data_IF_285710047869
#
_entry.id   IF_285710047869
#
_cell.length_a   1.000
_cell.length_b   1.000
_cell.length_c   1.000
_cell.angle_alpha   90.00
_cell.angle_beta   90.00
_cell.angle_gamma   90.00
#
_symmetry.space_group_name_H-M   'P 1'
#
loop_
_entity.id
_entity.type
_entity.pdbx_description
1 polymer ?
#
# COMPACT_ATOMS: atom_id res chain seq x y z
N UNK A 1 95.93 -6.97 -44.48
CA UNK A 1 97.47 -5.92 -44.41
C UNK A 1 96.64 -4.77 -44.61
N UNK A 2 96.77 -3.84 -42.87
CA UNK A 2 96.12 -2.03 -42.91
C UNK A 2 94.85 -1.70 -43.40
N UNK A 3 94.66 -1.04 -42.43
CA UNK A 3 93.19 -0.23 -42.82
C UNK A 3 93.33 1.06 -43.05
N UNK A 4 91.93 1.42 -43.57
CA UNK A 4 91.80 2.84 -44.64
C UNK A 4 90.86 3.80 -42.78
N UNK A 5 91.58 4.93 -43.37
CA UNK A 5 91.21 6.38 -42.54
C UNK A 5 89.86 6.15 -42.42
N UNK A 6 89.46 6.81 -41.12
CA UNK A 6 87.98 7.08 -41.05
C UNK A 6 87.89 8.95 -41.22
N UNK A 7 86.72 9.34 -41.60
CA UNK A 7 86.22 10.90 -41.63
C UNK A 7 84.86 10.61 -41.41
N UNK A 8 84.37 11.59 -40.78
CA UNK A 8 82.47 11.60 -40.24
C UNK A 8 81.61 11.87 -41.00
N UNK A 9 80.21 11.54 -41.49
CA UNK A 9 79.33 12.50 -41.25
C UNK A 9 77.90 11.65 -40.61
N UNK A 10 77.19 12.54 -39.91
CA UNK A 10 76.30 12.11 -39.16
C UNK A 10 75.01 11.33 -39.99
N UNK A 11 74.43 10.75 -39.62
CA UNK A 11 72.56 10.61 -39.71
C UNK A 11 72.58 10.27 -38.49
N UNK A 12 71.06 10.83 -38.57
CA UNK A 12 69.85 10.41 -37.76
C UNK A 12 68.82 9.67 -37.58
N UNK A 13 69.08 8.90 -36.76
CA UNK A 13 67.50 7.57 -36.59
C UNK A 13 66.86 7.41 -35.52
N UNK A 14 66.02 7.96 -35.68
CA UNK A 14 64.92 8.58 -34.27
C UNK A 14 64.07 6.97 -33.41
N UNK A 15 64.60 7.51 -31.65
CA UNK A 15 63.74 6.58 -31.30
C UNK A 15 62.46 7.49 -31.02
N UNK A 16 61.07 6.80 -30.89
CA UNK A 16 60.24 7.13 -30.84
C UNK A 16 59.47 7.28 -29.54
N UNK A 17 59.29 8.22 -28.58
CA UNK A 17 58.74 8.21 -27.32
C UNK A 17 57.48 8.01 -27.43
N UNK A 18 56.65 7.07 -27.53
CA UNK A 18 55.41 6.40 -26.80
C UNK A 18 54.78 6.69 -25.46
N UNK A 19 54.59 8.50 -25.28
CA UNK A 19 53.82 8.80 -24.16
C UNK A 19 52.15 8.25 -24.19
N UNK A 20 52.63 7.33 -23.26
CA UNK A 20 50.87 6.82 -22.98
C UNK A 20 50.16 7.57 -21.72
N UNK A 21 49.34 8.05 -22.66
CA UNK A 21 48.52 9.00 -21.79
C UNK A 21 47.34 7.69 -21.23
N UNK A 22 47.24 7.59 -20.06
CA UNK A 22 46.54 6.99 -19.08
C UNK A 22 45.31 7.15 -19.47
N UNK A 23 44.30 6.97 -20.17
CA UNK A 23 42.79 7.26 -20.14
C UNK A 23 42.34 6.21 -19.35
N UNK A 24 41.68 7.16 -18.33
CA UNK A 24 41.12 6.67 -17.06
C UNK A 24 39.66 6.46 -17.80
N UNK A 25 39.35 5.41 -17.67
CA UNK A 25 37.94 4.35 -18.20
C UNK A 25 36.77 5.05 -17.23
N UNK A 26 36.46 5.70 -17.25
CA UNK A 26 35.21 6.61 -17.08
C UNK A 26 34.19 5.28 -17.76
N UNK A 27 34.34 4.36 -17.21
CA UNK A 27 33.06 3.11 -17.43
C UNK A 27 31.48 3.91 -16.76
N UNK A 28 30.87 4.44 -17.19
CA UNK A 28 29.32 5.12 -16.78
C UNK A 28 28.97 3.69 -16.15
N UNK A 29 28.79 3.71 -14.64
CA UNK A 29 27.80 2.63 -13.91
C UNK A 29 27.09 2.19 -14.76
N UNK A 30 27.00 0.89 -15.12
CA UNK A 30 26.24 -0.52 -15.94
C UNK A 30 24.90 0.21 -14.78
N UNK A 31 24.16 0.83 -15.41
CA UNK A 31 22.50 0.68 -14.89
C UNK A 31 21.77 -0.97 -15.28
N UNK A 32 22.34 -1.58 -14.26
CA UNK A 32 21.80 -2.90 -14.36
C UNK A 32 20.05 -2.67 -14.42
N UNK A 33 19.70 -2.32 -15.53
CA UNK A 33 17.79 -2.30 -15.69
C UNK A 33 17.51 -4.06 -16.20
N UNK A 34 17.71 -4.90 -14.79
CA UNK A 34 17.05 -5.96 -14.77
C UNK A 34 16.45 -5.95 -15.59
N UNK A 35 15.76 -6.74 -16.73
CA UNK A 35 14.35 -6.74 -16.85
C UNK A 35 13.49 -7.32 -15.97
N UNK A 36 12.72 -6.39 -14.99
CA UNK A 36 11.54 -7.13 -14.56
C UNK A 36 10.47 -7.84 -15.25
N UNK A 37 10.94 -8.89 -15.71
CA UNK A 37 9.79 -10.24 -16.27
C UNK A 37 8.70 -10.33 -14.85
N UNK A 38 9.04 -9.87 -14.19
CA UNK A 38 8.33 -10.18 -12.39
C UNK A 38 7.66 -9.24 -12.32
N UNK A 39 5.91 -9.65 -12.59
CA UNK A 39 5.04 -8.67 -11.96
C UNK A 39 4.75 -8.80 -10.73
N UNK A 40 4.91 -7.96 -10.01
CA UNK A 40 4.51 -7.60 -8.50
C UNK A 40 3.53 -7.15 -8.56
N UNK A 41 2.84 -7.96 -7.25
CA UNK A 41 1.55 -7.60 -6.61
C UNK A 41 1.52 -7.00 -5.16
N UNK A 42 2.03 -5.85 -5.08
CA UNK A 42 1.85 -5.59 -3.99
C UNK A 42 0.48 -5.48 -2.95
N UNK A 43 0.70 -5.80 -1.42
CA UNK A 43 -0.20 -5.35 -0.72
C UNK A 43 0.29 -4.11 0.40
N UNK A 44 -0.53 -3.40 0.28
CA UNK A 44 -0.33 -1.97 1.16
C UNK A 44 -0.96 -1.88 2.32
N UNK A 45 -0.32 -1.17 3.55
CA UNK A 45 -1.13 -1.38 4.41
C UNK A 45 -1.33 -0.36 5.31
N UNK A 46 -2.12 0.58 5.27
CA UNK A 46 -2.76 2.02 6.20
C UNK A 46 -2.82 2.06 7.57
N UNK A 47 -2.95 2.79 8.32
CA UNK A 47 -2.74 2.83 9.56
C UNK A 47 -3.83 3.65 9.69
N UNK A 48 -4.57 3.46 11.15
CA UNK A 48 -5.55 4.39 11.67
C UNK A 48 -4.48 5.90 12.18
N UNK A 49 -6.19 6.49 12.24
CA UNK A 49 -5.57 8.05 12.84
C UNK A 49 -4.40 8.42 14.32
N UNK A 50 -3.84 8.59 14.01
CA UNK A 50 -2.37 8.63 15.18
C UNK A 50 -1.59 7.93 15.65
N UNK A 51 -1.72 6.68 14.77
CA UNK A 51 -1.22 5.85 14.64
C UNK A 51 0.27 5.55 13.62
N UNK A 52 1.24 4.75 13.14
CA UNK A 52 1.72 4.41 12.49
C UNK A 52 1.94 3.29 12.07
N UNK A 53 2.85 3.00 10.48
CA UNK A 53 2.83 1.77 10.38
C UNK A 53 3.63 0.36 10.95
N UNK A 54 4.32 0.62 12.69
CA UNK A 54 3.81 0.07 13.46
C UNK A 54 2.60 -0.88 13.95
N UNK A 55 1.63 0.03 13.64
CA UNK A 55 0.73 -0.89 14.49
C UNK A 55 0.28 -2.08 13.35
N UNK A 56 0.74 -1.99 11.87
CA UNK A 56 0.40 -3.04 10.71
C UNK A 56 1.69 -4.04 10.58
N UNK A 57 2.72 -3.83 11.69
CA UNK A 57 3.76 -5.43 11.49
C UNK A 57 3.17 -6.46 12.71
N UNK A 58 2.62 -6.51 12.90
CA UNK A 58 1.57 -7.63 13.25
C UNK A 58 1.20 -8.66 12.36
N UNK A 59 0.13 -8.06 11.34
CA UNK A 59 -0.51 -8.36 10.49
C UNK A 59 1.10 -8.76 9.35
N UNK A 60 1.92 -7.98 9.32
CA UNK A 60 3.23 -8.22 7.66
C UNK A 60 3.76 -9.21 8.32
N UNK A 61 4.18 -9.61 9.79
CA UNK A 61 4.76 -10.52 10.50
C UNK A 61 3.71 -11.43 10.38
N UNK A 62 2.86 -11.48 11.04
CA UNK A 62 2.21 -12.95 10.48
C UNK A 62 1.94 -13.71 8.83
N UNK A 63 1.64 -12.87 7.92
CA UNK A 63 1.52 -13.21 6.58
C UNK A 63 3.52 -13.54 5.84
N UNK A 64 4.35 -12.66 6.37
CA UNK A 64 6.13 -13.60 6.40
C UNK A 64 5.83 -14.79 7.02
N UNK A 65 5.30 -14.88 8.46
CA UNK A 65 5.71 -16.27 8.94
C UNK A 65 4.43 -17.48 8.05
N UNK A 66 3.23 -17.08 7.51
CA UNK A 66 3.24 -17.59 6.87
C UNK A 66 3.86 -18.29 5.04
N UNK A 67 4.70 -17.69 4.96
CA UNK A 67 5.41 -17.81 3.54
C UNK A 67 5.10 -16.84 2.48
N UNK A 68 4.21 -16.00 2.93
CA UNK A 68 3.86 -15.16 1.56
C UNK A 68 4.52 -14.44 0.99
N UNK A 69 5.86 -13.60 1.75
CA UNK A 69 7.05 -13.35 1.49
C UNK A 69 7.97 -12.52 2.01
N UNK A 70 9.22 -12.46 1.29
CA UNK A 70 10.67 -12.18 2.49
C UNK A 70 10.83 -10.72 2.11
N UNK A 71 9.53 -9.45 1.56
CA UNK A 71 10.37 -8.42 1.21
C UNK A 71 8.32 -7.61 1.84
N UNK A 72 9.28 -6.44 2.34
CA UNK A 72 8.71 -5.76 3.26
C UNK A 72 9.47 -4.31 3.01
N UNK A 73 8.61 -3.29 2.07
CA UNK A 73 9.22 -1.99 2.12
C UNK A 73 8.45 -0.71 2.78
N UNK A 74 9.10 0.02 3.41
CA UNK A 74 8.48 0.97 4.09
C UNK A 74 8.39 2.48 2.89
N UNK A 75 7.13 2.97 3.20
CA UNK A 75 7.35 4.31 2.17
C UNK A 75 6.37 4.96 3.31
N UNK A 76 7.68 6.08 3.86
CA UNK A 76 6.92 7.37 4.37
C UNK A 76 6.35 8.50 3.84
N UNK A 77 5.11 8.79 4.07
CA UNK A 77 4.63 10.07 3.18
C UNK A 77 4.50 11.39 3.85
N UNK A 78 5.31 12.38 3.91
CA UNK A 78 5.64 13.54 4.51
C UNK A 78 4.60 14.41 4.45
N UNK A 79 4.00 15.31 5.36
CA UNK A 79 3.00 16.68 4.98
C UNK A 79 2.58 17.22 3.49
N UNK A 80 3.43 17.28 3.00
CA UNK A 80 4.37 18.07 1.09
C UNK A 80 3.89 16.47 0.53
N UNK A 81 3.25 15.48 1.01
CA UNK A 81 3.53 14.47 -0.31
C UNK A 81 4.62 13.58 -0.54
N UNK A 82 5.30 14.00 -0.20
CA UNK A 82 6.85 13.40 -0.40
C UNK A 82 7.03 12.33 -0.04
N UNK A 83 7.45 11.16 -0.78
CA UNK A 83 7.53 9.78 -0.38
C UNK A 83 9.24 9.11 -0.25
N UNK A 84 9.44 8.79 0.96
CA UNK A 84 10.92 8.31 1.30
C UNK A 84 10.40 6.76 1.32
N UNK A 85 11.51 5.76 0.83
CA UNK A 85 11.14 4.61 0.82
C UNK A 85 12.48 3.89 1.66
N UNK A 86 11.58 3.28 2.24
CA UNK A 86 13.30 1.87 3.16
C UNK A 86 12.88 0.73 2.79
N UNK A 87 14.02 0.06 2.47
CA UNK A 87 13.81 -1.48 1.83
C UNK A 87 13.81 -1.53 0.47
N UNK A 88 13.44 -2.68 -0.41
CA UNK A 88 13.64 -2.98 -1.99
C UNK A 88 13.36 -3.79 -2.24
N UNK A 89 12.47 -3.93 -3.17
CA UNK A 89 11.55 -5.53 -3.90
C UNK A 89 12.57 -6.33 -4.20
N UNK A 90 12.60 -7.70 -3.86
CA UNK A 90 13.37 -8.72 -4.35
C UNK A 90 13.09 -9.03 -5.80
N UNK A 91 13.76 -9.27 -6.66
CA UNK A 91 13.57 -10.09 -7.68
C UNK A 91 12.96 -11.74 -7.36
N UNK A 92 11.48 -12.14 -7.83
CA UNK A 92 11.01 -13.08 -7.56
C UNK A 92 10.15 -13.04 -6.22
N UNK A 93 10.25 -12.36 -5.78
CA UNK A 93 9.33 -11.83 -4.29
C UNK A 93 7.82 -11.47 -5.29
N UNK A 94 7.13 -11.85 -5.71
CA UNK A 94 5.85 -11.69 -6.72
C UNK A 94 4.81 -10.83 -5.74
N UNK A 95 4.63 -10.85 -4.22
CA UNK A 95 3.80 -10.07 -2.97
C UNK A 95 4.42 -9.20 -2.16
N UNK A 96 5.53 -8.61 -3.12
CA UNK A 96 6.12 -7.40 -1.36
C UNK A 96 4.90 -6.84 -0.34
N UNK A 97 5.43 -6.91 0.78
CA UNK A 97 4.54 -5.92 1.40
C UNK A 97 4.67 -4.60 1.90
N UNK A 98 3.87 -3.84 1.80
CA UNK A 98 4.15 -2.23 1.66
C UNK A 98 3.38 -1.47 2.76
N UNK A 99 4.29 -1.32 3.77
CA UNK A 99 4.01 -0.87 5.42
C UNK A 99 3.74 1.08 5.26
N UNK A 100 2.77 1.32 4.90
CA UNK A 100 2.54 2.88 4.89
C UNK A 100 2.36 3.79 5.90
N UNK A 101 3.03 4.85 6.12
CA UNK A 101 3.55 5.70 6.80
C UNK A 101 3.40 7.04 6.35
N UNK A 102 1.77 7.45 7.18
CA UNK A 102 1.58 9.07 6.86
C UNK A 102 2.09 9.55 8.31
N UNK A 103 3.05 10.98 7.84
CA UNK A 103 3.93 11.53 8.92
C UNK A 103 3.03 12.49 9.89
N UNK A 104 2.05 12.82 8.96
CA UNK A 104 0.87 13.82 9.33
C UNK A 104 -0.71 12.82 9.98
N UNK A 105 -0.50 11.63 10.51
CA UNK A 105 -1.49 10.66 11.40
C UNK A 105 -2.54 11.21 12.17
N UNK A 106 -2.62 12.10 11.92
CA UNK A 106 -4.08 13.00 12.48
C UNK A 106 -4.84 13.99 11.40
N UNK A 107 -4.34 13.99 10.16
CA UNK A 107 -4.91 14.18 9.12
C UNK A 107 -6.56 13.56 9.50
N UNK A 108 -7.48 15.12 9.21
CA UNK A 108 -9.09 14.47 9.09
C UNK A 108 -9.48 15.15 8.09
N UNK A 109 -8.78 15.47 6.75
CA UNK A 109 -8.95 15.81 5.18
C UNK A 109 -8.98 13.95 4.65
N UNK A 110 -9.85 13.84 4.57
CA UNK A 110 -9.40 12.28 3.74
C UNK A 110 -9.48 12.16 2.31
N UNK A 111 -9.59 13.24 1.56
CA UNK A 111 -9.49 13.81 0.25
C UNK A 111 -7.57 14.16 -0.09
N UNK A 112 -7.25 14.46 1.31
CA UNK A 112 -5.31 14.47 1.53
C UNK A 112 -5.15 13.40 1.39
N UNK A 113 -5.23 12.36 2.59
CA UNK A 113 -5.17 11.28 2.47
C UNK A 113 -4.96 10.47 1.39
N UNK A 114 -5.78 10.10 0.71
CA UNK A 114 -5.91 9.60 -0.54
C UNK A 114 -5.10 10.17 -1.54
N UNK A 115 -4.73 10.97 -0.99
CA UNK A 115 -3.60 12.01 -2.44
C UNK A 115 -2.29 11.30 -1.99
N UNK A 116 -2.15 11.40 -0.60
CA UNK A 116 -0.50 10.51 0.08
C UNK A 116 -0.28 9.26 -0.69
N UNK A 117 -1.89 8.56 -0.55
CA UNK A 117 -2.23 6.97 -0.87
C UNK A 117 -1.78 7.03 -2.05
N UNK A 118 -1.86 7.87 -3.50
CA UNK A 118 -1.74 8.13 -4.63
C UNK A 118 -0.36 8.14 -5.32
N UNK A 119 0.62 9.01 -4.24
CA UNK A 119 1.53 9.24 -4.39
C UNK A 119 2.60 7.71 -4.23
N UNK A 120 2.08 6.87 -2.87
CA UNK A 120 2.76 5.55 -2.48
C UNK A 120 2.40 4.61 -3.99
N UNK A 121 1.37 4.74 -4.08
CA UNK A 121 0.96 3.93 -5.50
C UNK A 121 1.40 4.29 -6.65
N UNK A 122 1.71 5.86 -7.53
CA UNK A 122 2.52 5.75 -8.25
C UNK A 122 4.12 6.07 -8.04
N UNK A 123 4.14 6.07 -7.18
CA UNK A 123 5.68 5.49 -6.80
C UNK A 123 6.66 4.20 -6.96
N UNK A 124 5.60 3.39 -6.57
CA UNK A 124 5.53 1.85 -6.79
C UNK A 124 5.32 1.61 -8.26
N UNK A 125 4.20 2.59 -8.99
CA UNK A 125 4.49 2.48 -10.59
C UNK A 125 5.74 2.22 -10.97
N UNK A 126 6.12 3.88 -11.07
CA UNK A 126 7.76 4.24 -11.35
C UNK A 126 8.50 3.10 -11.03
N UNK A 127 8.85 3.14 -10.50
CA UNK A 127 9.83 2.99 -9.44
C UNK A 127 9.97 0.59 -9.66
N UNK A 128 9.15 0.29 -10.14
CA UNK A 128 8.88 -1.58 -9.98
C UNK A 128 7.96 -1.64 -11.25
N UNK A 129 7.25 -0.83 -11.81
CA UNK A 129 6.30 -1.29 -12.45
C UNK A 129 5.28 -1.84 -12.37
N UNK A 130 4.85 -1.48 -10.88
CA UNK A 130 3.59 -1.96 -10.20
C UNK A 130 1.96 -1.62 -11.14
N UNK A 131 1.39 -2.53 -11.55
CA UNK A 131 0.08 -2.77 -12.53
C UNK A 131 -1.04 -3.03 -11.91
N UNK A 132 -0.81 -3.67 -10.44
CA UNK A 132 -1.66 -4.20 -9.76
C UNK A 132 -1.49 -4.35 -8.07
N UNK A 133 -2.27 -4.21 -7.63
CA UNK A 133 -1.84 -4.03 -6.09
C UNK A 133 -2.96 -4.54 -5.32
N UNK A 134 -2.83 -4.64 -3.82
CA UNK A 134 -4.18 -5.37 -2.78
C UNK A 134 -3.74 -3.82 -1.81
N UNK A 135 -4.76 -4.01 -1.18
CA UNK A 135 -4.82 -3.13 -0.19
C UNK A 135 -5.16 -3.56 1.33
N UNK A 136 -4.97 -3.29 2.71
CA UNK A 136 -5.68 -3.45 3.97
C UNK A 136 -5.44 -2.04 4.52
N UNK A 137 -6.39 -1.93 5.26
CA UNK A 137 -6.51 -0.66 5.81
C UNK A 137 -7.26 -0.92 7.66
N UNK A 138 -6.53 0.05 8.52
CA UNK A 138 -7.03 -0.09 9.68
C UNK A 138 -7.54 1.39 10.26
N UNK A 139 -9.31 1.26 10.50
CA UNK A 139 -9.41 2.77 11.17
C UNK A 139 -10.24 3.75 9.72
N UNK A 140 -9.19 4.82 10.01
CA UNK A 140 -9.05 5.60 9.17
C UNK A 140 -8.11 5.45 7.81
N UNK A 141 -7.19 4.54 7.77
CA UNK A 141 -6.59 3.81 6.79
C UNK A 141 -7.73 3.72 5.46
N UNK A 142 -8.68 2.86 6.02
CA UNK A 142 -9.77 2.54 5.16
C UNK A 142 -10.58 3.87 4.42
N UNK A 143 -10.35 5.05 5.07
CA UNK A 143 -10.89 6.25 4.70
C UNK A 143 -9.80 6.94 3.60
N UNK A 144 -8.66 6.78 3.60
CA UNK A 144 -7.71 6.79 2.74
C UNK A 144 -7.86 6.00 1.61
N UNK A 145 -8.21 4.72 1.63
CA UNK A 145 -8.11 3.86 0.90
C UNK A 145 -9.65 3.94 -0.22
N UNK A 146 -10.90 4.22 0.18
CA UNK A 146 -12.04 4.98 -0.49
C UNK A 146 -12.23 5.69 -1.09
N UNK A 147 -11.38 6.74 -0.40
CA UNK A 147 -11.45 8.37 -0.93
C UNK A 147 -10.42 8.10 -2.52
N UNK A 148 -9.28 7.31 -2.31
CA UNK A 148 -8.40 7.23 -3.47
C UNK A 148 -9.13 5.77 -4.12
N UNK A 149 -9.89 5.50 -4.23
CA UNK A 149 -10.74 4.83 -5.10
C UNK A 149 -12.19 5.67 -6.13
N UNK A 150 -12.18 6.51 -5.08
CA UNK A 150 -13.17 7.44 -5.32
C UNK A 150 -12.54 8.49 -6.47
N UNK A 151 -11.45 9.06 -6.47
CA UNK A 151 -11.01 9.69 -7.11
C UNK A 151 -10.11 9.05 -8.02
N UNK A 152 -9.89 8.18 -8.20
CA UNK A 152 -8.84 7.05 -9.27
C UNK A 152 -9.37 5.69 -9.45
N UNK A 153 -10.23 5.39 -8.90
CA UNK A 153 -10.92 3.95 -9.60
C UNK A 153 -10.78 3.34 -10.52
N UNK A 154 -11.23 4.69 -11.28
CA UNK A 154 -12.32 4.13 -12.78
C UNK A 154 -10.86 4.42 -13.94
N UNK A 155 -9.51 5.08 -13.55
CA UNK A 155 -8.52 5.21 -13.99
C UNK A 155 -7.46 4.35 -14.79
N UNK A 156 -7.80 4.20 -15.66
CA UNK A 156 -6.62 2.73 -16.60
C UNK A 156 -4.79 2.83 -16.38
N UNK A 157 -4.88 4.02 -16.65
CA UNK A 157 -3.08 4.71 -16.50
C UNK A 157 -3.12 4.20 -15.03
N UNK A 158 -2.98 3.96 -13.88
CA UNK A 158 -3.19 3.88 -12.61
C UNK A 158 -2.72 2.67 -12.37
N UNK A 159 -1.89 1.85 -11.36
CA UNK A 159 -2.39 0.52 -11.10
C UNK A 159 -3.80 0.05 -9.98
N UNK A 160 -4.20 -0.88 -10.50
CA UNK A 160 -5.37 -1.51 -10.47
C UNK A 160 -5.48 -2.61 -9.61
N UNK A 161 -6.68 -1.87 -8.35
CA UNK A 161 -6.81 -2.82 -7.19
C UNK A 161 -7.55 -4.33 -7.60
N UNK A 162 -6.68 -5.16 -6.76
CA UNK A 162 -7.76 -6.68 -7.20
C UNK A 162 -8.60 -6.83 -5.79
N UNK A 163 -7.66 -6.28 -4.83
CA UNK A 163 -7.95 -7.01 -3.65
C UNK A 163 -8.11 -6.13 -2.36
N UNK A 164 -9.23 -5.54 -1.60
CA UNK A 164 -9.25 -4.42 -0.39
C UNK A 164 -9.61 -5.26 0.87
N UNK A 165 -9.06 -5.24 1.75
CA UNK A 165 -9.21 -5.24 3.37
C UNK A 165 -9.58 -4.39 4.19
N UNK A 166 -10.92 -4.57 4.80
CA UNK A 166 -11.05 -3.13 5.44
C UNK A 166 -11.51 -3.81 6.86
N UNK A 167 -10.14 -3.28 8.20
CA UNK A 167 -10.70 -3.27 9.36
C UNK A 167 -11.13 -2.14 10.27
N UNK A 168 -12.36 -2.80 10.61
CA UNK A 168 -12.88 -1.36 11.49
C UNK A 168 -12.88 -0.11 10.67
N UNK A 169 -13.71 -0.57 9.32
CA UNK A 169 -13.99 0.91 8.49
C UNK A 169 -14.49 1.72 9.69
N UNK A 170 -14.50 3.50 9.22
CA UNK A 170 -15.77 4.08 10.02
C UNK A 170 -16.26 5.22 9.41
N UNK A 171 -16.74 4.27 7.61
CA UNK A 171 -17.49 4.56 6.44
C UNK A 171 -18.62 6.05 7.12
N UNK A 172 -19.40 5.61 7.69
CA UNK A 172 -20.64 6.79 8.35
C UNK A 172 -20.50 7.29 9.75
N UNK A 173 -19.66 6.93 9.98
CA UNK A 173 -19.19 7.96 11.28
C UNK A 173 -18.41 7.21 12.51
N UNK A 174 -18.09 7.26 13.75
CA UNK A 174 -17.13 7.21 14.97
C UNK A 174 -17.86 7.77 16.08
N UNK A 175 -18.06 6.44 17.39
CA UNK A 175 -18.68 6.97 18.32
C UNK A 175 -18.33 7.72 19.02
N UNK A 176 -19.28 8.63 19.72
CA UNK A 176 -18.68 9.87 20.40
C UNK A 176 -18.22 11.07 19.34
N UNK A 177 -18.36 11.16 18.52
CA UNK A 177 -17.87 12.12 17.63
C UNK A 177 -19.48 12.62 16.32
N UNK A 178 -19.51 11.49 15.57
CA UNK A 178 -21.11 11.50 14.94
C UNK A 178 -21.88 10.11 14.79
N UNK A 179 -21.67 9.41 15.78
CA UNK A 179 -22.74 8.49 15.85
C UNK A 179 -22.57 7.51 17.53
N UNK A 180 -23.44 6.67 17.79
CA UNK A 180 -23.73 6.48 19.16
C UNK A 180 -23.90 4.91 18.93
N UNK A 181 -24.24 4.63 20.23
CA UNK A 181 -24.27 3.02 20.38
C UNK A 181 -25.53 2.45 20.09
N UNK A 182 -25.88 1.59 19.25
CA UNK A 182 -27.21 1.56 18.59
C UNK A 182 -28.11 2.31 18.27
N UNK A 183 -27.49 3.37 17.64
CA UNK A 183 -28.11 4.47 17.21
C UNK A 183 -28.68 4.22 15.55
N UNK A 184 -27.44 4.21 14.98
CA UNK A 184 -27.16 3.47 13.34
C UNK A 184 -28.24 2.74 13.00
N UNK A 185 -28.62 2.65 11.94
CA UNK A 185 -29.64 1.30 11.89
C UNK A 185 -29.15 1.28 9.99
N UNK A 186 -29.03 0.32 10.00
CA UNK A 186 -28.66 -0.47 8.33
C UNK A 186 -30.02 -1.09 7.30
N UNK A 187 -30.38 -0.90 6.31
CA UNK A 187 -31.35 -1.69 5.44
C UNK A 187 -30.97 -3.28 5.15
N UNK A 188 -31.32 -3.67 4.84
CA UNK A 188 -30.67 -5.22 4.60
C UNK A 188 -29.80 -4.91 3.37
N UNK A 189 -30.03 -3.95 2.53
CA UNK A 189 -28.77 -3.61 1.26
C UNK A 189 -27.56 -2.64 1.94
N UNK A 190 -27.16 -2.17 3.32
CA UNK A 190 -26.39 -1.56 4.04
C UNK A 190 -26.68 -0.23 4.26
N UNK A 191 -27.69 -0.10 3.64
CA UNK A 191 -27.97 1.59 3.40
C UNK A 191 -27.89 2.27 5.01
N UNK A 192 -27.67 3.12 5.03
CA UNK A 192 -27.63 3.46 6.57
C UNK A 192 -28.84 4.57 6.37
N UNK A 193 -29.76 4.66 8.01
CA UNK A 193 -30.96 5.21 7.56
C UNK A 193 -30.33 6.80 7.92
N UNK A 194 -29.34 7.21 8.52
CA UNK A 194 -28.76 8.52 8.22
C UNK A 194 -27.42 8.79 7.77
N UNK A 195 -27.18 9.66 6.94
CA UNK A 195 -25.91 9.40 5.91
C UNK A 195 -25.01 10.91 6.21
N UNK A 196 -23.89 10.67 7.43
CA UNK A 196 -22.57 11.75 7.15
C UNK A 196 -22.30 12.33 6.11
N UNK A 197 -21.26 13.03 6.30
CA UNK A 197 -20.78 14.37 5.06
C UNK A 197 -20.02 13.19 4.45
N UNK A 198 -19.08 12.73 5.09
CA UNK A 198 -18.05 12.06 4.37
C UNK A 198 -18.66 11.13 3.53
N UNK A 199 -19.96 9.87 4.21
CA UNK A 199 -20.39 9.17 3.46
C UNK A 199 -21.40 9.80 2.19
N UNK A 200 -22.19 10.54 2.20
CA UNK A 200 -22.65 11.19 1.11
C UNK A 200 -21.81 11.79 -0.03
N UNK A 201 -19.99 11.59 0.13
CA UNK A 201 -19.44 12.18 -0.97
C UNK A 201 -18.63 10.90 -1.62
N UNK A 202 -19.02 9.65 -0.44
CA UNK A 202 -18.18 8.10 -0.68
C UNK A 202 -19.92 7.77 -1.98
N UNK A 203 -21.14 8.22 -1.85
CA UNK A 203 -22.33 7.49 -2.60
C UNK A 203 -21.54 7.25 -4.26
N UNK A 204 -20.61 7.59 -4.49
CA UNK A 204 -20.50 7.77 -5.75
C UNK A 204 -19.63 6.54 -6.14
N UNK A 205 -18.99 6.05 -5.40
CA UNK A 205 -18.38 4.87 -5.06
C UNK A 205 -19.55 3.48 -5.96
N UNK A 206 -20.98 4.00 -5.72
CA UNK A 206 -21.81 2.87 -6.05
C UNK A 206 -21.88 3.02 -7.73
N UNK A 207 -21.43 4.25 -8.54
CA UNK A 207 -21.09 3.59 -9.80
C UNK A 207 -20.05 3.78 -10.39
N UNK A 208 -18.95 4.09 -9.45
CA UNK A 208 -17.54 4.43 -10.10
C UNK A 208 -16.66 2.97 -9.36
N UNK A 209 -16.76 2.36 -8.29
CA UNK A 209 -16.19 1.07 -7.67
C UNK A 209 -15.68 0.41 -8.86
N UNK A 210 -14.21 -0.36 -8.88
CA UNK A 210 -13.99 -1.10 -9.98
C UNK A 210 -14.84 -2.37 -9.50
N UNK A 211 -14.58 -2.77 -11.15
CA UNK A 211 -15.96 -4.24 -10.73
C UNK A 211 -15.00 -5.35 -10.75
N UNK A 212 -13.10 -5.55 -11.06
CA UNK A 212 -12.77 -6.42 -10.66
C UNK A 212 -12.24 -6.56 -9.24
N UNK A 213 -12.86 -5.88 -7.99
CA UNK A 213 -12.28 -5.73 -6.93
C UNK A 213 -12.82 -7.04 -6.10
N UNK A 214 -12.02 -8.04 -5.03
CA UNK A 214 -12.96 -8.26 -4.32
C UNK A 214 -12.67 -7.99 -2.75
N UNK A 215 -13.34 -7.81 -2.01
CA UNK A 215 -13.54 -6.81 -0.62
C UNK A 215 -14.06 -7.95 -0.01
N UNK A 216 -13.26 -7.60 1.09
CA UNK A 216 -13.44 -8.37 2.82
C UNK A 216 -13.26 -7.43 3.67
N UNK A 217 -14.73 -7.40 4.51
CA UNK A 217 -14.72 -6.14 4.95
C UNK A 217 -15.02 -6.93 6.74
N UNK A 218 -13.73 -7.10 7.73
CA UNK A 218 -13.52 -7.14 9.17
C UNK A 218 -13.84 -6.01 10.52
N UNK A 219 -14.98 -6.33 11.38
CA UNK A 219 -15.11 -5.56 12.02
C UNK A 219 -15.43 -6.14 13.70
N UNK A 220 -15.17 -5.23 14.52
CA UNK A 220 -14.93 -5.91 15.81
C UNK A 220 -16.74 -5.67 16.58
N UNK A 221 -17.01 -6.68 17.53
CA UNK A 221 -17.84 -6.45 18.34
C UNK A 221 -17.60 -7.40 19.45
N UNK A 222 -17.03 -6.33 20.54
CA UNK A 222 -16.96 -6.45 22.01
C UNK A 222 -17.92 -7.35 22.56
N UNK A 223 -18.96 -7.48 22.28
CA UNK A 223 -19.99 -8.28 23.02
C UNK A 223 -20.93 -8.18 24.10
N UNK A 224 -20.93 -6.58 24.07
CA UNK A 224 -21.14 -5.83 25.64
C UNK A 224 -22.08 -4.98 25.36
N UNK A 225 -23.11 -5.41 24.49
CA UNK A 225 -24.45 -4.63 23.99
C UNK A 225 -24.12 -3.64 23.10
N UNK A 226 -22.89 -2.65 22.82
CA UNK A 226 -22.52 -1.25 22.39
C UNK A 226 -22.57 -2.01 20.40
N UNK A 227 -22.60 -3.24 20.14
CA UNK A 227 -22.52 -3.79 18.92
C UNK A 227 -21.49 -3.16 18.20
N UNK A 228 -19.88 -3.05 18.60
CA UNK A 228 -18.96 -2.17 18.58
C UNK A 228 -17.63 -2.80 19.18
N UNK A 229 -16.56 -2.38 18.40
CA UNK A 229 -15.46 -2.58 18.72
C UNK A 229 -14.61 -1.59 19.82
N UNK A 230 -15.61 -0.74 20.20
CA UNK A 230 -15.57 0.13 21.15
C UNK A 230 -15.42 1.12 20.65
N UNK A 231 -15.02 1.47 19.57
CA UNK A 231 -14.81 3.24 18.68
C UNK A 231 -15.42 3.14 17.58
N UNK A 232 -15.88 1.87 16.46
CA UNK A 232 -16.74 2.18 15.76
C UNK A 232 -17.61 0.99 15.48
N UNK A 233 -19.09 1.48 15.29
CA UNK A 233 -20.37 0.77 15.54
C UNK A 233 -20.31 -0.19 14.09
N UNK A 234 -20.74 -1.62 14.38
CA UNK A 234 -20.86 -2.39 13.61
C UNK A 234 -21.22 -2.09 12.15
N UNK A 235 -22.54 -1.12 12.36
CA UNK A 235 -23.45 -0.32 11.28
C UNK A 235 -22.97 0.43 10.65
N UNK A 236 -21.29 1.41 11.11
CA UNK A 236 -20.45 2.23 10.08
C UNK A 236 -19.67 1.25 9.45
N UNK A 237 -19.08 0.48 9.98
CA UNK A 237 -18.27 -0.65 9.48
C UNK A 237 -18.81 -1.47 7.86
N UNK A 238 -20.60 -2.27 8.02
CA UNK A 238 -20.92 -2.86 7.46
C UNK A 238 -21.79 -1.28 6.49
N UNK A 239 -21.27 -0.52 6.58
CA UNK A 239 -22.08 0.84 5.41
C UNK A 239 -21.53 0.62 4.41
N UNK A 240 -20.10 0.38 4.31
CA UNK A 240 -19.39 -0.28 2.65
C UNK A 240 -20.38 -1.15 2.15
N UNK A 241 -20.79 -2.36 2.62
CA UNK A 241 -21.72 -2.88 1.91
C UNK A 241 -22.79 -2.43 1.01
N UNK A 242 -23.14 -1.11 1.04
CA UNK A 242 -23.92 0.02 0.53
C UNK A 242 -23.30 0.32 -0.72
N UNK A 243 -22.35 0.86 -0.55
CA UNK A 243 -21.23 1.63 -1.55
C UNK A 243 -21.01 0.83 -2.47
N UNK A 244 -20.02 -0.33 -2.28
CA UNK A 244 -19.41 -1.13 -3.27
C UNK A 244 -19.82 -2.57 -3.80
N UNK A 245 -20.91 -3.34 -2.44
CA UNK A 245 -21.38 -4.43 -3.32
C UNK A 245 -21.69 -4.68 -4.51
N UNK A 246 -22.73 -3.70 -4.83
CA UNK A 246 -22.98 -4.17 -6.10
C UNK A 246 -22.16 -4.17 -7.33
N UNK A 247 -20.84 -3.32 -7.40
CA UNK A 247 -20.07 -3.50 -8.11
C UNK A 247 -19.06 -4.34 -8.42
N UNK A 248 -18.08 -4.73 -6.82
CA UNK A 248 -17.06 -5.86 -6.34
C UNK A 248 -17.52 -6.50 -7.09
N UNK A 249 -16.22 -7.76 -7.45
CA UNK A 249 -16.28 -9.14 -7.99
C UNK A 249 -16.70 -10.02 -6.89
N UNK A 250 -16.25 -9.71 -5.69
CA UNK A 250 -16.93 -10.56 -4.36
C UNK A 250 -16.78 -9.72 -3.52
N UNK A 251 -17.93 -9.26 -2.41
CA UNK A 251 -18.17 -8.86 -1.11
C UNK A 251 -18.45 -9.88 0.43
N UNK A 252 -17.37 -9.76 1.41
CA UNK A 252 -17.65 -10.74 2.63
C UNK A 252 -17.68 -9.99 3.55
N UNK A 253 -18.06 -10.09 4.82
CA UNK A 253 -17.89 -9.31 6.15
C UNK A 253 -17.72 -10.52 6.95
N UNK A 254 -16.92 -10.25 8.16
CA UNK A 254 -16.90 -11.46 9.39
C UNK A 254 -16.85 -10.54 10.22
N UNK A 255 -17.34 -10.54 11.28
CA UNK A 255 -17.59 -10.43 12.58
C UNK A 255 -16.37 -10.64 13.53
N UNK A 256 -15.60 -10.01 14.29
CA UNK A 256 -14.32 -10.82 15.54
C UNK A 256 -15.88 -10.63 16.66
N UNK A 257 -15.67 -11.40 17.72
CA UNK A 257 -16.21 -11.16 19.20
C UNK A 257 -15.77 -11.66 20.22
N UNK A 258 -15.89 -10.55 20.73
CA UNK A 258 -15.43 -11.10 22.45
C UNK A 258 -14.16 -9.67 22.70
N UNK A 259 -13.60 -9.92 23.69
CA UNK A 259 -12.68 -8.74 24.10
C UNK A 259 -11.53 -8.47 22.85
N UNK A 260 -10.96 -9.60 22.38
CA UNK A 260 -10.04 -9.40 21.45
C UNK A 260 -10.45 -8.54 20.08
N UNK A 261 -11.56 -8.70 19.79
CA UNK A 261 -12.40 -7.60 19.11
C UNK A 261 -12.32 -5.80 19.48
N UNK A 262 -11.71 -5.52 20.44
CA UNK A 262 -11.29 -4.33 20.86
C UNK A 262 -10.70 -3.50 19.47
N UNK A 263 -10.86 -2.33 19.17
CA UNK A 263 -10.77 -1.61 18.01
C UNK A 263 -9.24 -1.30 17.38
N UNK A 264 -8.18 -1.25 18.73
CA UNK A 264 -6.78 -1.53 18.02
C UNK A 264 -6.32 -3.02 18.44
N UNK A 265 -7.10 -4.23 19.04
CA UNK A 265 -6.79 -5.15 19.04
C UNK A 265 -7.07 -6.02 17.91
N UNK A 266 -8.08 -5.21 16.84
CA UNK A 266 -8.34 -5.91 15.59
C UNK A 266 -7.21 -6.12 14.82
N UNK A 267 -5.57 -5.27 14.39
CA UNK A 267 -4.91 -5.22 13.60
C UNK A 267 -3.71 -6.32 14.32
N UNK A 268 -3.94 -6.59 15.67
CA UNK A 268 -3.23 -7.56 16.49
C UNK A 268 -4.37 -8.84 17.17
N UNK A 269 -4.54 -9.38 16.01
CA UNK A 269 -5.12 -10.72 16.17
C UNK A 269 -5.18 -11.71 15.21
N UNK A 270 -5.01 -13.09 15.87
CA UNK A 270 -4.65 -14.00 15.52
C UNK A 270 -5.61 -14.28 14.46
N UNK A 271 -6.87 -14.51 14.78
CA UNK A 271 -7.85 -14.44 13.50
C UNK A 271 -8.47 -13.84 12.32
N UNK A 272 -8.28 -12.36 12.73
CA UNK A 272 -8.02 -11.43 11.89
C UNK A 272 -6.71 -12.07 10.66
N UNK A 273 -5.27 -12.29 11.20
CA UNK A 273 -4.93 -12.51 10.39
C UNK A 273 -4.66 -13.92 9.66
N UNK A 274 -5.40 -14.89 10.13
CA UNK A 274 -6.02 -15.81 9.76
C UNK A 274 -7.11 -15.41 8.12
N UNK A 275 -8.04 -14.79 8.36
CA UNK A 275 -8.94 -14.33 7.86
C UNK A 275 -8.01 -13.29 6.15
N UNK A 276 -7.19 -12.37 6.56
CA UNK A 276 -6.77 -12.12 5.79
C UNK A 276 -5.73 -12.37 4.78
N UNK A 277 -4.72 -13.54 5.75
CA UNK A 277 -4.23 -14.55 4.57
C UNK A 277 -4.78 -14.88 3.63
N UNK A 278 -6.00 -15.64 4.47
CA UNK A 278 -6.82 -16.71 3.25
C UNK A 278 -6.89 -16.16 2.41
N UNK A 279 -7.50 -14.67 2.25
CA UNK A 279 -8.05 -13.67 1.55
C UNK A 279 -7.31 -13.01 0.45
N UNK A 280 -5.88 -12.74 0.75
CA UNK A 280 -5.39 -11.99 0.09
C UNK A 280 -4.53 -12.71 -1.07
N UNK A 281 -3.72 -14.20 -0.20
CA UNK A 281 -2.95 -15.04 -0.46
C UNK A 281 -3.34 -16.52 -0.72
N UNK A 282 -4.56 -17.21 -0.36
CA UNK A 282 -5.03 -18.77 -0.41
C UNK A 282 -6.10 -18.33 -1.51
N UNK A 283 -5.98 -19.40 -2.15
CA UNK A 283 -7.99 -19.78 -2.96
C UNK A 283 -8.20 -20.95 -2.34
#
# INVERSE_FOLDING_TARGET
MRFKKGIWFSLIMGLLILSGCSRASNQPAKDVHQSYGASYVPTLFFHGYGSSANAEMHMINAAKSAGVTRTVLRATVAKDGHVTWRGQFKPGDHHPLVAVQFTDNRNSDYPQDATWAKHVITGLQKSYHVTKFNVVGHSMGNMAIVYYLLANGQNRHLPQLQKEVDIAGHFNGILGVNDEPNRMTLSSAGKPNKMDHNYQQLLALRQRFPRQVQVLNLFGDLNNGTHSDGRVSNASSQSLKYLVKQRAATYQEHRIVGAEAQHSKLHDNAQVDQLLIQFLWHR
#
